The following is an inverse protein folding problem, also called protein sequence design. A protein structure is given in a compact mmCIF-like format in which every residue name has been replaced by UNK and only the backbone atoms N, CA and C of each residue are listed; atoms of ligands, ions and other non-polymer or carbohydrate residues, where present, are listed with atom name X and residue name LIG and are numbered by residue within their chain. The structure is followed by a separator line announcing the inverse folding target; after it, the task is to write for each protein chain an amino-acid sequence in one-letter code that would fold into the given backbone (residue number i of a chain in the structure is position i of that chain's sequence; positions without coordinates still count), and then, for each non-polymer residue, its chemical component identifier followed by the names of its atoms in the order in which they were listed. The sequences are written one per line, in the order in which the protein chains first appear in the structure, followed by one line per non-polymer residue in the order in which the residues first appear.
data_IF_600153412157
#
_entry.id   IF_600153412157
#
_cell.length_a   1.000
_cell.length_b   1.000
_cell.length_c   1.000
_cell.angle_alpha   90.00
_cell.angle_beta   90.00
_cell.angle_gamma   90.00
#
_symmetry.space_group_name_H-M   'P 1'
#
loop_
_entity.id
_entity.type
_entity.pdbx_description
1 polymer ?
#
# COMPACT_ATOMS: atom_id res chain seq x y z
N UNK A 1 -1.98 -13.19 -8.41
CA UNK A 1 -1.50 -11.58 -7.87
C UNK A 1 -2.47 -11.22 -7.34
N UNK A 2 -2.66 -10.51 -6.10
CA UNK A 2 -3.86 -9.74 -5.72
C UNK A 2 -4.14 -8.69 -5.67
N UNK A 3 -5.24 -8.01 -5.65
CA UNK A 3 -5.84 -6.41 -5.49
C UNK A 3 -6.12 -6.56 -4.59
N UNK A 4 -6.09 -5.28 -3.40
CA UNK A 4 -6.90 -5.41 -2.07
C UNK A 4 -6.98 -3.89 -1.84
N UNK A 5 -8.37 -3.46 -2.05
CA UNK A 5 -8.75 -2.16 -1.74
C UNK A 5 -9.34 -2.32 -0.08
N UNK A 6 -8.85 -1.42 0.69
CA UNK A 6 -8.91 -0.92 2.35
C UNK A 6 -9.48 0.45 2.15
N UNK A 7 -10.40 0.86 2.58
CA UNK A 7 -10.50 1.89 3.59
C UNK A 7 -10.83 1.72 5.12
N UNK A 8 -9.95 1.93 5.57
CA UNK A 8 -9.51 1.99 7.06
C UNK A 8 -10.04 3.46 7.69
N UNK A 9 -10.90 3.25 8.39
CA UNK A 9 -11.67 4.53 9.25
C UNK A 9 -10.47 5.10 9.97
N UNK A 10 -10.27 6.22 9.81
CA UNK A 10 -9.07 7.28 10.19
C UNK A 10 -7.75 7.07 9.80
N UNK A 11 -7.46 6.31 8.78
CA UNK A 11 -5.96 5.74 8.28
C UNK A 11 -6.19 6.18 7.11
N UNK A 12 -6.68 5.82 6.24
CA UNK A 12 -7.36 6.34 4.56
C UNK A 12 -7.71 5.07 4.03
N UNK A 13 -7.48 5.14 2.81
CA UNK A 13 -7.78 4.65 1.57
C UNK A 13 -6.43 3.97 1.08
N UNK A 14 -6.54 2.31 0.99
CA UNK A 14 -5.31 2.26 0.75
C UNK A 14 -5.86 0.98 -0.92
N UNK A 15 -4.63 1.14 -2.00
CA UNK A 15 -4.86 0.31 -2.81
C UNK A 15 -3.47 -0.44 -2.65
N UNK A 16 -3.65 -1.68 -2.47
CA UNK A 16 -2.02 -2.36 -2.52
C UNK A 16 -1.97 -3.62 -3.99
N UNK A 17 -0.98 -3.92 -3.85
CA UNK A 17 -0.81 -5.13 -5.70
C UNK A 17 0.43 -5.88 -5.12
N UNK A 18 0.16 -7.30 -4.88
CA UNK A 18 0.74 -8.41 -4.20
C UNK A 18 1.00 -9.41 -5.38
N UNK A 19 2.09 -10.04 -5.19
CA UNK A 19 2.52 -11.22 -6.02
C UNK A 19 3.50 -11.62 -4.78
N UNK A 20 2.62 -14.10 -4.53
CA UNK A 20 3.51 -14.21 -4.15
C UNK A 20 5.15 -15.00 -5.05
N UNK A 21 6.36 -14.84 -4.61
CA UNK A 21 7.46 -14.93 -5.52
C UNK A 21 8.62 -15.86 -4.21
N UNK A 22 9.28 -16.09 -4.95
CA UNK A 22 10.57 -16.62 -4.29
C UNK A 22 11.54 -15.67 -4.66
N UNK A 23 12.47 -15.92 -3.96
CA UNK A 23 13.25 -14.65 -3.73
C UNK A 23 14.38 -14.29 -5.14
N UNK A 24 14.42 -15.84 -6.57
CA UNK A 24 15.23 -15.84 -7.89
C UNK A 24 14.66 -14.75 -8.36
N UNK A 25 12.86 -14.84 -8.14
CA UNK A 25 11.93 -13.63 -9.30
C UNK A 25 11.52 -12.37 -8.49
N UNK A 26 12.21 -12.01 -7.13
CA UNK A 26 11.69 -11.06 -6.59
C UNK A 26 11.98 -9.94 -7.58
N UNK A 27 13.12 -9.67 -8.47
CA UNK A 27 13.03 -8.46 -8.98
C UNK A 27 12.07 -8.21 -10.51
N UNK A 28 11.64 -9.55 -10.61
CA UNK A 28 10.73 -9.58 -11.92
C UNK A 28 9.45 -9.22 -11.24
N UNK A 29 8.95 -9.77 -10.14
CA UNK A 29 7.62 -9.77 -9.84
C UNK A 29 7.58 -8.36 -9.21
N UNK A 30 8.86 -7.12 -8.58
CA UNK A 30 8.38 -5.92 -8.47
C UNK A 30 8.12 -5.15 -9.88
N UNK A 31 9.19 -5.34 -11.01
CA UNK A 31 8.83 -4.31 -12.21
C UNK A 31 7.13 -4.70 -12.64
N UNK A 32 6.83 -5.94 -12.39
CA UNK A 32 5.21 -6.33 -12.98
C UNK A 32 4.37 -5.58 -12.12
N UNK A 33 4.26 -5.55 -11.12
CA UNK A 33 3.89 -4.52 -9.57
C UNK A 33 3.65 -3.28 -10.63
N UNK A 34 5.12 -2.85 -10.85
CA UNK A 34 5.24 -1.28 -11.36
C UNK A 34 4.38 -0.87 -12.50
N UNK A 35 4.60 -1.78 -12.78
CA UNK A 35 3.82 -1.73 -14.89
C UNK A 35 2.30 -1.94 -14.27
N UNK A 36 1.80 -2.42 -13.50
CA UNK A 36 0.23 -2.38 -13.03
C UNK A 36 0.08 -1.14 -12.67
N UNK A 37 0.66 -0.83 -11.63
CA UNK A 37 0.46 0.63 -11.49
C UNK A 37 0.13 2.03 -12.51
N UNK A 38 1.41 1.67 -13.13
CA UNK A 38 1.63 2.09 -14.42
C UNK A 38 0.21 2.10 -15.37
N UNK A 39 -0.01 0.91 -15.43
CA UNK A 39 -1.16 0.68 -16.37
C UNK A 39 -2.80 1.14 -16.03
N UNK A 40 -2.70 1.27 -14.50
CA UNK A 40 -3.95 1.54 -13.91
C UNK A 40 -4.05 3.17 -14.11
N UNK A 41 -2.36 4.00 -14.15
CA UNK A 41 -2.54 5.53 -14.01
C UNK A 41 -2.36 5.73 -12.56
N UNK A 42 -1.92 5.22 -11.45
CA UNK A 42 -1.84 5.00 -10.20
C UNK A 42 -0.42 5.70 -9.74
N UNK A 43 0.12 6.32 -9.40
CA UNK A 43 1.75 6.74 -9.09
C UNK A 43 1.60 6.26 -6.86
N UNK A 44 2.75 4.87 -6.79
CA UNK A 44 2.73 4.23 -5.70
C UNK A 44 3.30 5.48 -4.89
N UNK A 45 3.14 5.59 -3.59
CA UNK A 45 3.28 6.14 -2.55
C UNK A 45 4.98 6.04 -2.03
N UNK A 46 5.46 6.35 -1.66
CA UNK A 46 7.10 5.93 -0.90
C UNK A 46 6.87 5.09 0.07
N UNK A 47 7.60 4.62 0.71
CA UNK A 47 7.70 3.68 1.64
C UNK A 47 7.92 4.38 2.94
N UNK A 48 8.30 5.58 3.00
CA UNK A 48 8.60 6.21 3.78
C UNK A 48 7.35 7.50 4.31
N UNK A 49 6.52 7.54 3.59
CA UNK A 49 5.11 8.29 3.57
C UNK A 49 4.19 6.90 4.10
N UNK A 50 4.12 6.17 3.63
CA UNK A 50 3.18 5.48 3.92
C UNK A 50 3.24 4.86 5.40
N UNK A 51 4.72 4.94 6.04
CA UNK A 51 5.27 4.90 7.40
C UNK A 51 5.44 5.52 8.12
N UNK A 52 5.10 6.63 8.04
CA UNK A 52 4.64 7.74 8.52
C UNK A 52 3.42 8.00 8.60
N UNK A 53 2.15 7.52 7.90
CA UNK A 53 1.35 7.98 8.09
C UNK A 53 0.59 6.57 8.88
N UNK A 54 1.43 5.27 9.30
CA UNK A 54 0.81 4.36 9.75
C UNK A 54 1.06 4.48 10.97
N UNK A 55 2.39 5.26 11.17
CA UNK A 55 2.79 5.55 12.85
C UNK A 55 2.15 6.66 13.41
N UNK A 56 1.90 7.55 12.61
CA UNK A 56 0.36 8.74 13.07
C UNK A 56 -0.64 8.01 13.29
N UNK A 57 -1.20 7.19 12.66
CA UNK A 57 -2.74 6.41 12.59
C UNK A 57 -2.50 5.62 14.07
N UNK A 58 -1.39 4.49 14.35
CA UNK A 58 -1.01 3.70 15.61
C UNK A 58 -0.89 4.81 16.65
N UNK A 59 -0.21 5.76 16.89
CA UNK A 59 -0.50 6.68 17.95
C UNK A 59 -2.11 7.81 18.06
N UNK A 60 -3.54 7.84 17.12
CA UNK A 60 -3.65 8.43 17.37
C UNK A 60 -5.21 7.82 16.92
N UNK A 61 -5.11 6.70 17.08
CA UNK A 61 -6.61 5.62 16.21
C UNK A 61 -7.92 5.65 16.82
N UNK A 62 -7.59 6.46 18.12
CA UNK A 62 -8.88 6.09 18.95
C UNK A 62 -9.34 7.77 18.49
N UNK A 63 -8.59 8.57 18.54
CA UNK A 63 -9.07 9.73 18.38
C UNK A 63 -10.09 10.03 16.93
N UNK A 64 -8.75 9.36 15.60
CA UNK A 64 -9.22 9.71 14.18
C UNK A 64 -10.47 8.68 14.07
N UNK A 65 -11.14 7.60 14.77
CA UNK A 65 -11.97 6.52 14.23
C UNK A 65 -13.45 7.60 14.68
N UNK A 66 -13.48 8.20 16.06
CA UNK A 66 -14.09 8.91 16.24
C UNK A 66 -14.94 10.53 16.02
N UNK A 67 -13.89 11.08 14.89
CA UNK A 67 -13.69 12.08 14.45
C UNK A 67 -14.80 11.60 13.36
#
# INVERSE_FOLDING_TARGET
MTATLDDTRGYGKIFELEVMTDAKHQGEAHKKLRQRFSDLGIQPKSRKDMERAYRYYQRNWKKLIRA
#
